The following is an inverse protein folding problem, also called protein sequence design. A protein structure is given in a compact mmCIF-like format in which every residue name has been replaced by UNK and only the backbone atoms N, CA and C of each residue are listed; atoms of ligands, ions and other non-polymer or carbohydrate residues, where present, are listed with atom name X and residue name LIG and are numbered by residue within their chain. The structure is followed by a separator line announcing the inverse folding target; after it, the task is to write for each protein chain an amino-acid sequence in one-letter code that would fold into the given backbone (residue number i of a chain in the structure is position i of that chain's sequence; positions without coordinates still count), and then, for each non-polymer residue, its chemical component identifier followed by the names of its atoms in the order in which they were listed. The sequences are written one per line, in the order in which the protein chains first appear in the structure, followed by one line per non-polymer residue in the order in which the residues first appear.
data_IF_620642673080
#
_entry.id   IF_620642673080
#
_cell.length_a   1.000
_cell.length_b   1.000
_cell.length_c   1.000
_cell.angle_alpha   90.00
_cell.angle_beta   90.00
_cell.angle_gamma   90.00
#
_symmetry.space_group_name_H-M   'P 1'
#
loop_
_entity.id
_entity.type
_entity.pdbx_description
1 polymer ?
#
# COMPACT_ATOMS: atom_id res chain seq x y z
N UNK A 1 15.33 53.51 -34.90
CA UNK A 1 15.90 52.10 -35.62
C UNK A 1 15.31 51.02 -34.13
N UNK A 2 14.58 51.28 -33.43
CA UNK A 2 14.23 49.95 -32.54
C UNK A 2 12.70 49.49 -32.30
N UNK A 3 12.66 48.79 -33.14
CA UNK A 3 11.23 47.84 -32.98
C UNK A 3 11.61 46.68 -34.05
N UNK A 4 12.67 45.72 -33.30
CA UNK A 4 12.99 44.62 -33.96
C UNK A 4 13.01 43.33 -32.82
N UNK A 5 13.42 43.54 -31.66
CA UNK A 5 13.93 42.65 -31.23
C UNK A 5 13.21 41.65 -30.13
N UNK A 6 11.41 42.64 -30.00
CA UNK A 6 10.54 42.01 -29.37
C UNK A 6 9.86 40.41 -29.90
N UNK A 7 10.01 40.16 -31.31
CA UNK A 7 9.00 39.56 -32.09
C UNK A 7 9.78 37.74 -31.79
N UNK A 8 11.09 38.12 -31.71
CA UNK A 8 12.08 36.71 -31.53
C UNK A 8 11.89 36.27 -30.16
N UNK A 9 11.73 36.89 -28.99
CA UNK A 9 11.43 36.35 -27.67
C UNK A 9 10.44 35.97 -27.40
N UNK A 10 9.08 36.41 -28.05
CA UNK A 10 7.65 35.98 -27.87
C UNK A 10 7.45 34.68 -28.93
N UNK A 11 8.30 34.45 -30.13
CA UNK A 11 8.30 33.19 -30.65
C UNK A 11 8.83 32.01 -30.09
N UNK A 12 10.05 32.08 -29.09
CA UNK A 12 10.86 31.13 -28.51
C UNK A 12 9.87 30.95 -26.69
N UNK A 13 9.04 31.91 -26.50
CA UNK A 13 8.37 31.60 -25.27
C UNK A 13 6.95 30.36 -26.07
N UNK A 14 5.99 30.62 -27.44
CA UNK A 14 5.22 29.93 -27.38
C UNK A 14 6.00 28.96 -27.83
N UNK A 15 7.58 28.13 -28.77
CA UNK A 15 7.72 27.33 -28.43
C UNK A 15 7.54 26.05 -27.40
N UNK A 16 8.25 26.68 -26.24
CA UNK A 16 8.57 26.37 -25.19
C UNK A 16 7.63 25.77 -24.55
N UNK A 17 6.16 26.77 -24.86
CA UNK A 17 5.07 26.23 -23.63
C UNK A 17 4.31 25.05 -24.79
N UNK A 18 4.52 25.06 -26.01
CA UNK A 18 4.31 24.28 -26.50
C UNK A 18 4.58 22.76 -26.30
N UNK A 19 6.27 22.85 -26.23
CA UNK A 19 6.95 21.64 -25.72
C UNK A 19 6.70 20.62 -24.68
N UNK A 20 6.37 21.80 -23.59
CA UNK A 20 5.63 21.24 -22.39
C UNK A 20 4.85 20.76 -22.31
N UNK A 21 3.29 21.41 -23.05
CA UNK A 21 2.27 20.52 -23.15
C UNK A 21 2.07 19.47 -23.75
N UNK A 22 3.21 19.11 -25.23
CA UNK A 22 3.46 17.90 -25.66
C UNK A 22 3.71 16.79 -24.26
N UNK A 23 4.94 17.47 -24.33
CA UNK A 23 5.60 16.41 -22.65
C UNK A 23 4.45 15.80 -22.01
N UNK A 24 3.67 17.00 -21.07
CA UNK A 24 2.69 16.46 -20.56
C UNK A 24 1.48 15.88 -20.71
N UNK A 25 1.09 16.16 -21.91
CA UNK A 25 0.02 14.83 -22.63
C UNK A 25 0.43 13.61 -23.29
N UNK A 26 2.34 13.07 -23.63
CA UNK A 26 2.50 12.24 -24.00
C UNK A 26 2.73 11.60 -22.23
N UNK A 27 2.86 12.10 -21.19
CA UNK A 27 3.71 11.30 -19.91
C UNK A 27 1.88 10.97 -19.44
N UNK A 28 1.15 11.47 -19.65
CA UNK A 28 -0.96 11.06 -19.21
C UNK A 28 -1.14 10.09 -20.06
N UNK A 29 -0.56 9.70 -21.04
CA UNK A 29 -0.80 8.66 -22.14
C UNK A 29 0.15 7.48 -21.57
N UNK A 30 1.42 7.69 -21.53
CA UNK A 30 2.20 6.39 -20.63
C UNK A 30 1.63 5.93 -19.65
N UNK A 31 1.00 6.82 -18.72
CA UNK A 31 0.77 6.43 -17.18
C UNK A 31 -0.87 5.44 -17.49
N UNK A 32 -1.24 5.91 -18.57
CA UNK A 32 -2.79 5.47 -18.63
C UNK A 32 -2.90 3.71 -19.29
N UNK A 33 -1.32 3.77 -20.14
CA UNK A 33 -0.97 2.63 -20.53
C UNK A 33 -0.54 1.83 -19.74
N UNK A 34 0.45 2.14 -18.72
CA UNK A 34 1.13 1.53 -17.57
C UNK A 34 0.00 0.85 -16.43
N UNK A 35 -0.81 1.34 -16.51
CA UNK A 35 -2.13 1.47 -15.33
C UNK A 35 -2.88 0.29 -15.98
N UNK A 36 -2.69 -0.63 -17.21
CA UNK A 36 -4.12 -1.86 -17.71
C UNK A 36 -3.99 -2.68 -16.40
N UNK A 37 -4.95 -2.53 -15.80
CA UNK A 37 -5.83 -3.47 -14.68
C UNK A 37 -5.41 -5.17 -14.89
N UNK A 38 -4.69 -5.76 -14.51
CA UNK A 38 -4.57 -6.96 -14.86
C UNK A 38 -6.00 -7.54 -14.55
N UNK A 39 -6.80 -8.20 -15.53
CA UNK A 39 -8.25 -8.17 -15.25
C UNK A 39 -8.31 -10.18 -14.56
N UNK A 40 -7.88 -11.09 -13.91
CA UNK A 40 -7.96 -11.77 -12.78
C UNK A 40 -9.06 -12.71 -13.55
N UNK A 41 -8.80 -13.13 -14.26
CA UNK A 41 -9.70 -14.52 -15.19
C UNK A 41 -9.66 -15.18 -13.94
N UNK A 42 -10.88 -15.62 -13.15
CA UNK A 42 -11.57 -16.63 -13.16
C UNK A 42 -10.51 -17.95 -12.77
N UNK A 43 -9.52 -18.04 -11.27
CA UNK A 43 -9.56 -19.53 -10.85
C UNK A 43 -10.78 -19.95 -10.51
N UNK A 44 -12.12 -20.33 -10.49
CA UNK A 44 -12.76 -21.01 -10.13
C UNK A 44 -11.81 -22.27 -9.23
N UNK A 45 -12.12 -22.68 -7.86
CA UNK A 45 -11.53 -23.46 -7.52
C UNK A 45 -13.11 -23.97 -7.31
N UNK A 46 -12.77 -25.37 -7.67
CA UNK A 46 -14.00 -26.78 -6.85
C UNK A 46 -13.60 -27.71 -6.49
N UNK A 47 -13.85 -27.74 -4.99
CA UNK A 47 -13.38 -28.99 -4.02
C UNK A 47 -14.59 -29.96 -4.46
N UNK A 48 -14.19 -31.31 -5.06
CA UNK A 48 -15.13 -32.21 -5.07
C UNK A 48 -15.96 -32.73 -4.22
N UNK A 49 -17.21 -32.83 -4.43
CA UNK A 49 -18.09 -33.63 -3.98
C UNK A 49 -18.04 -35.28 -3.59
N UNK A 50 -17.25 -35.15 -1.99
CA UNK A 50 -17.54 -36.35 -1.47
C UNK A 50 -18.37 -37.11 -0.92
N UNK A 51 -19.25 -37.55 -1.12
CA UNK A 51 -20.51 -38.30 -0.45
C UNK A 51 -20.16 -39.11 0.62
N UNK A 52 -20.51 -38.26 1.47
CA UNK A 52 -20.04 -38.94 3.51
C UNK A 52 -21.73 -38.61 3.90
N UNK A 53 -22.54 -39.09 4.04
CA UNK A 53 -24.10 -38.79 4.86
C UNK A 53 -23.72 -39.63 6.03
N UNK A 54 -23.43 -38.07 7.27
CA UNK A 54 -23.71 -38.30 8.30
C UNK A 54 -24.53 -37.40 8.56
N UNK A 55 -25.65 -38.11 9.29
CA UNK A 55 -26.81 -37.17 10.21
C UNK A 55 -26.19 -37.20 11.46
N UNK A 56 -25.99 -36.23 11.56
CA UNK A 56 -25.46 -34.99 13.20
C UNK A 56 -26.55 -34.09 13.15
N UNK A 57 -27.32 -34.47 13.88
CA UNK A 57 -28.50 -32.64 14.58
C UNK A 57 -27.51 -31.91 14.85
N UNK A 58 -28.02 -30.67 13.89
CA UNK A 58 -27.51 -29.34 13.53
C UNK A 58 -27.79 -28.98 15.19
N UNK A 59 -26.42 -28.52 15.92
CA UNK A 59 -26.84 -27.57 17.17
C UNK A 59 -27.66 -26.32 16.09
N UNK A 60 -28.41 -25.63 17.08
CA UNK A 60 -29.17 -24.60 16.97
C UNK A 60 -27.96 -23.52 15.88
N UNK A 61 -28.45 -22.67 14.80
CA UNK A 61 -27.30 -21.51 14.50
C UNK A 61 -26.88 -20.87 14.94
N UNK A 62 -25.62 -21.20 15.74
CA UNK A 62 -24.72 -20.44 16.67
C UNK A 62 -24.89 -19.23 15.80
N UNK A 63 -25.23 -17.77 16.78
CA UNK A 63 -25.11 -16.65 16.19
C UNK A 63 -23.55 -16.43 15.62
N UNK A 64 -23.66 -15.30 14.67
CA UNK A 64 -22.67 -15.13 13.88
C UNK A 64 -21.18 -14.35 14.37
N UNK A 65 -20.34 -15.34 14.59
CA UNK A 65 -18.79 -15.09 15.72
C UNK A 65 -19.06 -13.18 15.48
N UNK A 66 -19.27 -12.51 13.95
CA UNK A 66 -19.14 -10.99 14.07
C UNK A 66 -20.19 -10.33 13.17
N UNK A 67 -20.21 -9.24 13.35
CA UNK A 67 -21.30 -8.95 12.46
C UNK A 67 -19.97 -8.19 10.95
N UNK A 68 -21.16 -8.83 9.62
CA UNK A 68 -20.54 -8.53 8.54
C UNK A 68 -19.76 -7.26 8.10
N UNK A 69 -18.87 -7.45 7.53
CA UNK A 69 -17.34 -6.22 7.57
C UNK A 69 -17.29 -4.95 8.53
N UNK A 70 -17.63 -6.08 9.78
CA UNK A 70 -16.63 -5.59 11.03
C UNK A 70 -15.46 -5.52 11.10
N UNK A 71 -14.11 -4.85 11.29
CA UNK A 71 -13.17 -4.61 11.64
C UNK A 71 -12.74 -4.76 12.78
N UNK A 72 -11.46 -5.07 13.67
CA UNK A 72 -11.03 -5.34 14.75
C UNK A 72 -9.96 -5.48 14.73
N UNK A 73 -9.48 -4.93 15.75
CA UNK A 73 -7.96 -5.26 16.09
C UNK A 73 -7.78 -6.16 16.83
N UNK A 74 -6.54 -7.27 16.74
CA UNK A 74 -6.05 -8.44 16.42
C UNK A 74 -4.78 -8.76 17.39
N UNK A 75 -4.39 -9.33 17.79
CA UNK A 75 -2.96 -9.65 17.93
C UNK A 75 -2.10 -11.06 17.31
N UNK A 76 -1.36 -10.99 16.61
CA UNK A 76 -1.17 -12.34 15.96
C UNK A 76 -0.08 -13.79 17.04
N UNK A 77 -0.83 -14.49 16.61
CA UNK A 77 -0.18 -15.43 18.23
C UNK A 77 1.21 -15.43 17.86
N UNK A 78 1.69 -15.65 16.90
CA UNK A 78 3.10 -16.03 16.63
C UNK A 78 4.26 -15.18 16.58
N UNK A 79 3.46 -14.11 16.97
CA UNK A 79 5.05 -12.66 16.77
C UNK A 79 4.30 -11.85 17.93
N UNK A 80 3.21 -11.76 18.47
CA UNK A 80 2.84 -10.52 18.97
C UNK A 80 2.63 -9.44 18.56
N UNK A 81 2.32 -9.52 17.64
CA UNK A 81 2.11 -8.00 16.16
C UNK A 81 1.19 -8.04 16.39
N UNK A 82 0.68 -6.27 16.34
CA UNK A 82 -0.85 -6.06 16.55
C UNK A 82 -0.89 -5.70 15.03
N UNK A 83 -2.01 -6.17 14.60
CA UNK A 83 -3.09 -6.05 13.53
C UNK A 83 -4.40 -6.17 13.60
N UNK A 84 -5.25 -6.34 12.26
CA UNK A 84 -6.29 -6.33 12.00
C UNK A 84 -7.41 -7.62 11.40
N UNK A 85 -7.88 -7.92 12.08
CA UNK A 85 -9.11 -8.62 11.03
C UNK A 85 -10.38 -8.18 10.74
N UNK A 86 -10.82 -9.22 9.53
CA UNK A 86 -12.36 -8.41 9.02
C UNK A 86 -12.77 -9.68 9.15
N UNK A 87 -14.14 -9.16 9.42
CA UNK A 87 -15.96 -10.20 9.44
C UNK A 87 -16.06 -10.45 8.18
N UNK A 88 -16.07 -11.86 7.18
CA UNK A 88 -16.62 -12.26 6.30
C UNK A 88 -17.18 -13.54 6.57
N UNK A 89 -18.62 -13.21 6.22
CA UNK A 89 -19.93 -14.64 6.08
C UNK A 89 -20.15 -14.69 7.60
N UNK A 90 -20.15 -14.23 8.35
CA UNK A 90 -19.84 -14.52 9.88
C UNK A 90 -18.97 -14.79 10.81
N UNK A 91 -17.51 -14.83 10.38
CA UNK A 91 -16.10 -14.89 10.63
C UNK A 91 -15.10 -14.57 10.18
N UNK A 92 -14.18 -14.34 11.95
CA UNK A 92 -13.08 -13.47 11.52
C UNK A 92 -12.16 -14.01 10.26
N UNK A 93 -11.57 -13.45 9.80
CA UNK A 93 -10.06 -13.48 9.20
C UNK A 93 -8.99 -13.40 9.51
N UNK A 94 -7.73 -14.23 9.40
CA UNK A 94 -6.91 -14.34 10.24
C UNK A 94 -6.51 -12.65 10.33
N UNK A 95 -5.10 -12.64 11.67
CA UNK A 95 -4.78 -11.74 12.30
C UNK A 95 -3.89 -10.88 11.10
N UNK A 96 -4.20 -9.76 10.21
CA UNK A 96 -3.30 -9.16 8.89
C UNK A 96 -2.83 -8.66 9.55
N UNK A 97 -1.21 -7.96 9.67
CA UNK A 97 -0.10 -7.49 10.39
C UNK A 97 0.32 -6.44 8.75
N UNK A 98 0.21 -5.41 8.95
CA UNK A 98 0.68 -4.56 7.46
C UNK A 98 2.09 -4.53 7.96
N UNK A 99 2.99 -5.09 6.85
CA UNK A 99 4.21 -4.79 6.72
C UNK A 99 4.64 -3.05 5.93
N UNK A 100 5.45 -2.50 6.53
CA UNK A 100 5.72 -1.42 5.85
C UNK A 100 7.06 -1.27 5.52
N UNK A 101 8.12 -2.30 6.36
CA UNK A 101 9.39 -2.70 6.34
C UNK A 101 10.05 -4.05 6.82
N UNK A 102 11.52 -4.35 6.47
CA UNK A 102 11.83 -5.27 6.88
C UNK A 102 12.43 -5.22 8.11
N UNK A 103 11.80 -5.90 9.00
CA UNK A 103 12.04 -6.39 10.44
C UNK A 103 13.71 -6.40 10.73
N UNK A 104 14.68 -5.35 11.54
CA UNK A 104 15.33 -4.85 11.72
C UNK A 104 16.03 -4.42 10.20
N UNK A 105 15.30 -4.31 9.81
CA UNK A 105 16.53 -3.24 8.91
C UNK A 105 16.58 -1.68 8.75
N UNK A 106 17.52 -1.68 8.40
CA UNK A 106 18.13 0.23 8.63
C UNK A 106 17.99 1.03 7.44
N UNK A 107 17.42 2.61 7.98
CA UNK A 107 17.46 3.50 7.04
C UNK A 107 18.12 5.07 7.12
N UNK A 108 18.39 5.21 6.71
CA UNK A 108 19.24 6.60 6.96
C UNK A 108 18.21 7.88 7.71
N UNK A 109 18.44 8.48 8.49
CA UNK A 109 17.27 9.60 8.74
C UNK A 109 18.24 10.74 8.82
N UNK A 110 17.53 12.04 9.08
CA UNK A 110 18.31 13.27 9.33
C UNK A 110 17.29 13.55 11.04
N UNK A 111 18.61 13.72 12.15
CA UNK A 111 18.33 13.87 13.45
C UNK A 111 17.63 15.24 13.59
N UNK A 112 16.17 15.51 14.00
CA UNK A 112 15.86 17.07 13.97
C UNK A 112 16.57 17.62 15.08
N UNK A 113 18.02 17.00 15.39
CA UNK A 113 18.84 18.40 15.82
C UNK A 113 19.45 19.68 14.64
N UNK A 114 19.67 20.73 15.00
CA UNK A 114 19.58 21.90 14.48
C UNK A 114 20.85 21.54 13.22
N UNK A 115 22.11 20.64 13.95
CA UNK A 115 23.42 20.00 13.32
C UNK A 115 23.52 19.47 11.74
N UNK A 116 22.40 19.69 10.92
CA UNK A 116 22.76 18.64 9.75
C UNK A 116 23.15 16.76 10.22
N UNK A 117 22.71 16.51 11.68
CA UNK A 117 23.14 15.19 11.56
C UNK A 117 22.48 13.85 11.26
N UNK A 118 22.88 12.96 10.48
CA UNK A 118 22.38 11.66 10.25
C UNK A 118 22.36 10.54 11.07
N UNK A 119 21.19 10.02 11.38
CA UNK A 119 21.23 8.80 12.21
C UNK A 119 20.47 7.56 11.50
N UNK A 120 20.54 6.54 11.89
CA UNK A 120 20.07 5.80 11.76
C UNK A 120 18.51 5.63 12.34
N UNK A 121 17.41 4.49 11.86
CA UNK A 121 16.32 4.24 12.35
C UNK A 121 16.35 3.06 11.69
N UNK A 122 15.47 1.60 12.66
CA UNK A 122 15.90 0.36 12.64
C UNK A 122 13.73 0.18 12.81
N UNK A 123 13.40 -0.46 11.45
CA UNK A 123 12.35 -1.22 11.58
C UNK A 123 11.93 -2.20 12.86
N UNK A 124 10.69 -1.86 13.76
CA UNK A 124 10.49 -2.91 14.37
C UNK A 124 10.44 -4.08 13.84
N UNK A 125 9.98 -5.29 15.31
CA UNK A 125 9.99 -6.69 15.00
C UNK A 125 8.96 -7.13 14.05
N UNK A 126 7.96 -5.94 14.41
CA UNK A 126 6.76 -6.26 13.87
C UNK A 126 6.37 -5.74 12.27
N UNK A 127 7.35 -5.37 11.52
CA UNK A 127 7.62 -4.40 10.49
C UNK A 127 6.26 -3.53 9.97
N UNK A 128 6.04 -2.93 11.46
CA UNK A 128 4.61 -2.12 11.29
C UNK A 128 5.30 -0.20 11.17
N UNK A 129 6.55 -0.38 11.69
CA UNK A 129 6.63 0.77 11.62
C UNK A 129 8.10 1.33 11.90
N UNK A 130 9.07 1.96 11.62
CA UNK A 130 10.30 2.39 12.01
C UNK A 130 10.10 3.01 13.39
N UNK A 131 11.34 2.56 13.94
CA UNK A 131 11.87 3.28 15.44
C UNK A 131 12.08 4.71 15.74
N UNK A 132 12.63 5.35 16.70
CA UNK A 132 13.11 6.98 16.73
C UNK A 132 14.35 6.85 15.69
N UNK A 133 14.84 8.07 15.28
CA UNK A 133 16.10 8.19 14.65
C UNK A 133 17.34 8.15 15.25
N UNK A 134 18.35 7.67 15.22
CA UNK A 134 19.42 7.59 16.52
C UNK A 134 20.42 7.78 15.62
N UNK A 135 21.49 8.51 16.30
CA UNK A 135 23.23 8.99 15.42
C UNK A 135 23.75 7.64 15.87
N UNK A 136 24.48 6.97 14.37
CA UNK A 136 25.41 6.37 14.16
C UNK A 136 26.59 7.11 15.35
N UNK A 137 27.09 6.76 15.54
CA UNK A 137 28.41 6.78 16.27
C UNK A 137 29.31 5.95 15.48
#
# INVERSE_FOLDING_TARGET
MESSRGIRAMGVFFYISLLLVLAFLSLIVYHFLTFAPAQDLGGQWQPGLTSGTKSNSSPPPSAPACTEGAVENCTRESDSCPGTHSCYKGRWSGCAVPKICVPGNRVSCATQDETCSYGAKVCNPCGTGWGDCTLTN
#
